data_IF_983268113734
#
_entry.id   IF_983268113734
#
_cell.length_a   1.000
_cell.length_b   1.000
_cell.length_c   1.000
_cell.angle_alpha   90.00
_cell.angle_beta   90.00
_cell.angle_gamma   90.00
#
_symmetry.space_group_name_H-M   'P 1'
#
loop_
_entity.id
_entity.type
_entity.pdbx_description
1 polymer ?
#
# COMPACT_ATOMS: atom_id res chain seq x y z
N UNK A 30 6.58 -5.54 15.95
CA UNK A 30 6.25 -6.51 14.83
C UNK A 30 6.42 -5.91 13.43
N UNK A 31 7.10 -6.68 12.64
CA UNK A 31 7.43 -6.31 11.26
C UNK A 31 6.25 -6.38 10.26
N UNK A 32 5.46 -7.43 10.39
CA UNK A 32 4.16 -7.55 9.64
C UNK A 32 3.20 -6.44 10.12
N UNK A 33 3.05 -6.18 11.41
CA UNK A 33 2.05 -5.20 11.92
C UNK A 33 2.41 -3.81 11.37
N UNK A 34 3.69 -3.41 11.43
CA UNK A 34 4.17 -2.22 10.81
C UNK A 34 3.95 -2.16 9.33
N UNK A 35 4.22 -3.23 8.63
CA UNK A 35 3.87 -3.31 7.26
C UNK A 35 2.40 -3.13 6.97
N UNK A 36 1.51 -3.70 7.71
CA UNK A 36 0.10 -3.65 7.52
C UNK A 36 -0.32 -2.22 7.62
N UNK A 37 0.22 -1.50 8.65
CA UNK A 37 -0.03 -0.12 9.00
C UNK A 37 0.34 0.92 7.97
N UNK A 38 1.52 0.71 7.30
CA UNK A 38 1.95 1.35 6.06
C UNK A 38 0.95 1.10 4.99
N UNK A 39 0.44 -0.13 4.80
CA UNK A 39 -0.56 -0.40 3.78
C UNK A 39 -1.92 0.29 4.04
N UNK A 40 -2.40 0.35 5.30
CA UNK A 40 -3.57 1.16 5.62
C UNK A 40 -3.50 2.61 5.45
N UNK A 41 -2.35 3.17 5.87
CA UNK A 41 -1.86 4.54 5.61
C UNK A 41 -1.76 4.92 4.14
N UNK A 42 -1.31 3.97 3.29
CA UNK A 42 -1.40 4.05 1.90
C UNK A 42 -2.87 4.01 1.43
N UNK A 43 -3.73 3.11 2.01
CA UNK A 43 -5.17 3.00 1.53
C UNK A 43 -5.94 4.29 1.85
N UNK A 44 -5.73 4.83 3.04
CA UNK A 44 -6.13 6.13 3.52
C UNK A 44 -5.74 7.33 2.65
N UNK A 45 -4.50 7.35 2.15
CA UNK A 45 -4.05 8.17 1.04
C UNK A 45 -4.70 7.97 -0.34
N UNK A 46 -4.88 6.66 -0.80
CA UNK A 46 -5.62 6.21 -2.02
C UNK A 46 -7.05 6.62 -2.09
N UNK A 47 -7.86 6.51 -0.95
CA UNK A 47 -9.21 7.13 -0.86
C UNK A 47 -9.27 8.62 -1.14
N UNK A 48 -8.28 9.33 -0.70
CA UNK A 48 -7.97 10.72 -1.05
C UNK A 48 -7.64 10.92 -2.50
N UNK A 49 -6.86 10.02 -3.13
CA UNK A 49 -6.65 10.08 -4.57
C UNK A 49 -7.80 9.76 -5.44
N UNK A 50 -8.75 8.92 -4.99
CA UNK A 50 -10.06 8.71 -5.69
C UNK A 50 -11.00 10.01 -5.66
N UNK A 51 -11.32 10.48 -4.43
CA UNK A 51 -12.35 11.48 -4.30
C UNK A 51 -11.97 12.92 -4.14
N UNK A 52 -10.65 13.25 -3.89
CA UNK A 52 -10.32 14.59 -3.39
C UNK A 52 -9.14 15.25 -4.05
N UNK A 53 -8.17 14.45 -4.56
CA UNK A 53 -6.95 15.00 -5.01
C UNK A 53 -6.80 14.88 -6.51
N UNK A 70 -1.00 15.23 -10.69
CA UNK A 70 -1.77 14.63 -11.86
C UNK A 70 -1.84 13.13 -11.95
N UNK A 71 -2.43 12.62 -13.01
CA UNK A 71 -2.52 11.24 -13.31
C UNK A 71 -1.40 10.26 -13.05
N UNK A 72 -0.23 10.49 -13.64
CA UNK A 72 0.82 9.45 -13.56
C UNK A 72 1.45 9.32 -12.17
N UNK A 73 1.51 10.40 -11.48
CA UNK A 73 1.80 10.47 -9.99
C UNK A 73 0.76 9.78 -9.10
N UNK A 74 -0.58 9.92 -9.41
CA UNK A 74 -1.71 9.39 -8.65
C UNK A 74 -1.66 7.90 -8.72
N UNK A 75 -1.42 7.34 -9.88
CA UNK A 75 -1.29 5.93 -10.17
C UNK A 75 -0.04 5.30 -9.63
N UNK A 76 1.05 6.13 -9.57
CA UNK A 76 2.34 5.79 -8.82
C UNK A 76 2.13 5.51 -7.35
N UNK A 77 1.37 6.38 -6.66
CA UNK A 77 1.09 6.16 -5.28
C UNK A 77 0.22 4.86 -5.10
N UNK A 78 -0.71 4.66 -6.09
CA UNK A 78 -1.51 3.49 -6.15
C UNK A 78 -0.68 2.21 -6.32
N UNK A 79 0.36 2.34 -7.13
CA UNK A 79 1.25 1.23 -7.41
C UNK A 79 2.11 0.73 -6.19
N UNK A 80 2.61 1.66 -5.42
CA UNK A 80 3.36 1.52 -4.23
C UNK A 80 2.60 0.77 -3.18
N UNK A 81 1.26 1.06 -3.01
CA UNK A 81 0.40 0.16 -2.20
C UNK A 81 0.18 -1.26 -2.82
N UNK A 82 0.34 -1.49 -4.16
CA UNK A 82 0.49 -2.83 -4.79
C UNK A 82 1.73 -3.54 -4.34
N UNK A 83 2.90 -2.85 -4.24
CA UNK A 83 4.21 -3.34 -3.72
C UNK A 83 4.02 -3.75 -2.28
N UNK A 84 3.38 -2.89 -1.46
CA UNK A 84 3.11 -3.11 0.00
C UNK A 84 2.20 -4.32 0.26
N UNK A 85 1.13 -4.49 -0.65
CA UNK A 85 0.19 -5.56 -0.65
C UNK A 85 0.71 -6.97 -0.81
N UNK A 86 1.59 -7.00 -1.84
CA UNK A 86 2.46 -8.15 -2.17
C UNK A 86 3.52 -8.41 -1.06
N UNK A 87 4.09 -7.29 -0.47
CA UNK A 87 5.22 -7.38 0.56
C UNK A 87 4.83 -8.18 1.75
N UNK A 88 3.62 -7.90 2.29
CA UNK A 88 3.00 -8.58 3.33
C UNK A 88 2.83 -10.04 3.05
N UNK A 89 2.39 -10.47 1.76
CA UNK A 89 2.33 -11.90 1.40
C UNK A 89 3.72 -12.54 1.49
N UNK A 90 4.82 -11.87 1.13
CA UNK A 90 6.12 -12.53 1.14
C UNK A 90 6.86 -12.49 2.43
N UNK A 91 6.41 -11.67 3.42
CA UNK A 91 6.76 -11.85 4.84
C UNK A 91 6.80 -13.36 5.34
N UNK A 92 5.75 -14.10 4.90
CA UNK A 92 5.44 -15.48 5.27
C UNK A 92 5.87 -16.43 4.15
N UNK A 93 6.17 -17.66 4.49
CA UNK A 93 6.72 -18.65 3.61
C UNK A 93 6.24 -20.08 3.93
N UNK A 94 6.19 -20.94 2.83
CA UNK A 94 6.21 -22.39 2.82
C UNK A 94 7.00 -22.94 3.96
N UNK A 95 6.59 -24.07 4.54
CA UNK A 95 7.41 -24.76 5.58
C UNK A 95 8.39 -25.78 4.98
#
# INVERSE_FOLDING_TARGET
MPKSKVRKKNDFTVSAVSRTPMKVKVGPSSVWFVSLFIGLMLIGLIWLMVFQLAAIGSQAPTALNWMAQLGPWNYAIAFAFMITGLLLTMRWHLEHHHHHH
#
